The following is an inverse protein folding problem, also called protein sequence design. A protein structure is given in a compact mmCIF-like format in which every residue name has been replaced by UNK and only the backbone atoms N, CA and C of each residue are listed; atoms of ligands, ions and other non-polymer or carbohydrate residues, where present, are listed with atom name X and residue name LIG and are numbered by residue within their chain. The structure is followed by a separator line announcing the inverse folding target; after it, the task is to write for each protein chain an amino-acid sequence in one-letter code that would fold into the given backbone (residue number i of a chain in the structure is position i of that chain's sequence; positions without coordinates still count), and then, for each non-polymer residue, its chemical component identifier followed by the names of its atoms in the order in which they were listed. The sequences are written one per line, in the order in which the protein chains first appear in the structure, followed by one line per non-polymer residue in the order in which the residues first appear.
data_IF_317890011865
#
_entry.id   IF_317890011865
#
_cell.length_a   1.000
_cell.length_b   1.000
_cell.length_c   1.000
_cell.angle_alpha   90.00
_cell.angle_beta   90.00
_cell.angle_gamma   90.00
#
_symmetry.space_group_name_H-M   'P 1'
#
loop_
_entity.id
_entity.type
_entity.pdbx_description
1 polymer ?
#
# COMPACT_ATOMS: atom_id res chain seq x y z
N UNK A 1 -0.44 14.10 -25.33
CA UNK A 1 -0.36 12.09 -25.41
C UNK A 1 -0.21 11.65 -23.86
N UNK A 2 -0.94 11.61 -22.97
CA UNK A 2 -0.39 11.13 -21.83
C UNK A 2 -0.79 9.72 -22.01
N UNK A 3 0.57 8.83 -20.99
CA UNK A 3 0.85 7.53 -21.04
C UNK A 3 0.38 7.38 -19.91
N UNK A 4 -0.41 6.27 -19.91
CA UNK A 4 -0.65 5.70 -18.87
C UNK A 4 0.00 4.90 -18.01
N UNK A 5 1.35 4.84 -18.50
CA UNK A 5 2.40 3.87 -17.81
C UNK A 5 3.12 4.56 -16.91
N UNK A 6 2.61 5.43 -16.12
CA UNK A 6 3.94 6.15 -14.84
C UNK A 6 3.38 5.20 -13.94
N UNK A 7 4.25 3.95 -14.73
CA UNK A 7 4.82 3.06 -13.63
C UNK A 7 5.43 3.44 -12.01
N UNK A 8 5.71 3.18 -11.29
CA UNK A 8 6.33 3.34 -9.71
C UNK A 8 7.80 3.27 -10.78
N UNK A 9 8.60 4.37 -10.42
CA UNK A 9 9.61 4.82 -11.35
C UNK A 9 10.53 5.80 -10.74
N UNK A 10 10.04 6.48 -9.42
CA UNK A 10 10.52 7.05 -7.87
C UNK A 10 11.25 5.85 -7.03
N UNK A 11 13.19 5.72 -6.79
CA UNK A 11 12.99 4.77 -5.99
C UNK A 11 12.44 4.67 -4.73
N UNK A 12 11.51 3.73 -3.91
CA UNK A 12 11.12 3.52 -3.25
C UNK A 12 11.86 4.19 -1.63
N UNK A 13 13.28 3.84 -2.11
CA UNK A 13 14.03 4.85 -0.86
C UNK A 13 14.23 6.05 -0.67
N UNK A 14 13.29 6.91 -1.56
CA UNK A 14 13.42 8.44 -1.07
C UNK A 14 11.47 8.60 -0.68
N UNK A 15 10.74 7.33 -0.86
CA UNK A 15 9.22 8.05 -0.79
C UNK A 15 9.21 7.68 1.23
N UNK A 16 9.91 6.83 1.71
CA UNK A 16 9.85 6.44 3.32
C UNK A 16 10.93 7.05 4.08
N UNK A 17 11.83 7.72 3.67
CA UNK A 17 13.15 7.96 4.78
C UNK A 17 13.65 9.96 5.39
N UNK A 18 11.91 10.80 5.18
CA UNK A 18 11.98 12.01 5.86
C UNK A 18 10.62 11.40 6.23
N UNK A 19 10.64 11.79 7.93
CA UNK A 19 9.82 11.55 8.48
C UNK A 19 9.33 13.59 8.95
N UNK A 20 10.18 14.39 8.11
CA UNK A 20 10.08 15.72 8.30
C UNK A 20 9.84 16.41 6.57
N UNK A 21 9.42 15.34 5.53
CA UNK A 21 8.66 16.00 4.37
C UNK A 21 7.09 16.20 4.60
N UNK A 22 6.80 17.42 4.18
CA UNK A 22 5.42 17.97 3.44
C UNK A 22 4.26 16.45 3.04
N UNK A 23 4.94 15.32 2.21
CA UNK A 23 3.78 14.64 2.14
C UNK A 23 3.79 13.39 2.90
N UNK A 24 4.75 12.77 3.93
CA UNK A 24 5.13 12.17 4.80
C UNK A 24 3.67 12.42 6.09
N UNK A 25 3.62 14.06 6.50
CA UNK A 25 2.75 14.95 6.95
C UNK A 25 1.43 13.82 6.66
N UNK A 26 1.27 14.68 5.15
CA UNK A 26 0.02 14.52 5.07
C UNK A 26 -0.89 12.98 4.84
N UNK A 27 0.10 12.05 4.76
CA UNK A 27 0.10 10.62 4.86
C UNK A 27 -0.64 10.05 6.34
N UNK A 28 0.33 10.84 7.66
CA UNK A 28 -0.03 10.82 8.89
C UNK A 28 -1.31 11.63 9.03
N UNK A 29 -1.87 12.47 8.47
CA UNK A 29 -3.22 13.45 8.58
C UNK A 29 -4.05 12.85 8.30
N UNK A 30 -4.21 12.47 6.56
CA UNK A 30 -5.46 11.57 5.97
C UNK A 30 -5.54 9.92 7.10
N UNK A 31 -4.08 9.64 7.46
CA UNK A 31 -4.65 8.37 8.43
C UNK A 31 -5.06 9.03 10.11
N UNK A 32 -5.01 9.56 10.68
CA UNK A 32 -5.33 10.44 11.40
C UNK A 32 -6.79 10.88 11.23
N UNK A 33 -7.32 11.51 10.55
CA UNK A 33 -8.49 11.81 9.75
C UNK A 33 -9.77 10.62 9.93
N UNK A 34 -9.10 9.39 9.20
CA UNK A 34 -9.97 8.37 8.66
C UNK A 34 -9.80 7.45 10.50
N UNK A 35 -9.04 7.44 11.17
CA UNK A 35 -8.78 7.22 12.33
C UNK A 35 -8.18 7.42 13.10
N UNK A 36 -8.85 8.45 14.05
CA UNK A 36 -8.30 9.33 15.35
C UNK A 36 -7.46 8.62 16.18
N UNK A 37 -7.68 7.58 16.55
CA UNK A 37 -6.46 6.58 17.29
C UNK A 37 -5.35 6.32 16.64
N UNK A 38 -5.39 6.67 15.67
CA UNK A 38 -3.87 6.21 15.01
C UNK A 38 -2.81 6.79 15.33
N UNK A 39 -1.84 6.15 16.20
CA UNK A 39 -0.45 7.06 16.07
C UNK A 39 0.43 6.89 15.33
N UNK A 40 0.39 5.85 13.97
CA UNK A 40 1.11 5.64 13.08
C UNK A 40 0.08 5.27 11.81
N UNK A 41 0.87 5.61 10.62
CA UNK A 41 0.22 5.14 9.16
C UNK A 41 0.65 3.68 9.59
N UNK A 42 1.68 3.38 9.97
CA UNK A 42 2.69 1.77 9.73
C UNK A 42 2.02 1.34 10.80
N UNK A 43 1.45 1.21 11.81
CA UNK A 43 1.27 0.79 12.66
C UNK A 43 -0.49 0.18 12.60
N UNK A 44 -0.93 1.41 11.68
CA UNK A 44 -2.88 1.27 11.29
C UNK A 44 -2.73 -0.04 10.40
N UNK A 45 -1.10 -0.21 9.36
CA UNK A 45 -1.21 -1.15 8.44
C UNK A 45 -1.04 -2.32 8.79
N UNK A 46 -0.22 -2.64 10.07
CA UNK A 46 0.09 -4.02 10.32
C UNK A 46 -0.76 -3.89 11.38
N UNK A 47 -1.26 -3.50 12.36
CA UNK A 47 -2.57 -4.00 13.07
C UNK A 47 -3.23 -4.84 12.29
N UNK A 48 -3.18 -6.36 12.93
CA UNK A 48 -4.56 -7.02 12.90
C UNK A 48 -6.16 -7.08 13.21
N UNK A 49 -5.81 -6.22 14.00
CA UNK A 49 -7.51 -5.75 14.73
C UNK A 49 -7.65 -4.37 13.64
N UNK A 50 -7.28 -3.98 12.81
CA UNK A 50 -7.91 -2.54 12.23
C UNK A 50 -8.81 -3.02 10.86
N UNK A 51 -10.19 -2.71 11.13
CA UNK A 51 -11.36 -3.10 10.99
C UNK A 51 -11.01 -2.96 8.90
N UNK A 52 -11.50 -4.28 8.64
CA UNK A 52 -11.90 -3.90 7.04
C UNK A 52 -12.20 -2.96 6.45
N UNK A 53 -13.45 -2.14 7.60
CA UNK A 53 -13.79 -0.81 6.82
C UNK A 53 -13.00 0.33 6.91
N UNK A 54 -11.93 0.50 7.86
CA UNK A 54 -10.88 1.12 7.77
C UNK A 54 -10.00 1.10 6.97
N UNK A 55 -9.51 -0.02 6.52
CA UNK A 55 -8.49 0.00 5.17
C UNK A 55 -9.26 0.26 4.34
N UNK A 56 -10.83 -0.22 3.94
CA UNK A 56 -11.36 0.14 2.78
C UNK A 56 -11.02 2.27 2.86
N UNK A 57 -11.63 2.91 3.92
CA UNK A 57 -11.25 3.74 3.63
C UNK A 57 -10.01 4.51 3.40
N UNK A 58 -9.07 3.92 4.12
CA UNK A 58 -7.09 4.15 3.72
C UNK A 58 -7.18 4.26 2.42
N UNK A 59 -7.62 2.13 1.93
CA UNK A 59 -7.80 2.85 0.49
C UNK A 59 -8.17 3.23 -0.42
N UNK A 60 -9.21 4.10 -0.12
CA UNK A 60 -9.75 5.33 -1.20
C UNK A 60 -9.22 6.43 -0.93
N UNK A 61 -8.55 6.81 0.20
CA UNK A 61 -7.85 8.16 0.31
C UNK A 61 -6.36 8.18 -0.35
N UNK A 62 -5.65 7.02 -0.13
CA UNK A 62 -4.38 6.70 -1.10
C UNK A 62 -4.57 6.71 -2.49
N UNK A 63 -5.51 5.99 -3.01
CA UNK A 63 -5.70 5.36 -4.39
C UNK A 63 -6.24 7.53 -4.79
N UNK A 64 -6.97 8.19 -3.76
CA UNK A 64 -6.98 9.50 -4.54
C UNK A 64 -5.36 10.77 -4.33
N UNK A 65 -4.94 10.25 -3.18
CA UNK A 65 -3.49 10.78 -3.33
C UNK A 65 -2.43 10.30 -4.26
N UNK A 66 -2.52 9.26 -4.85
CA UNK A 66 -1.96 8.98 -5.88
C UNK A 66 -2.01 8.78 -6.98
N UNK A 67 -3.53 9.49 -6.95
CA UNK A 67 -4.08 10.47 -8.64
C UNK A 67 -4.10 11.60 -8.66
N UNK A 68 -3.84 12.26 -7.42
CA UNK A 68 -4.62 14.06 -7.72
C UNK A 68 -3.59 14.37 -6.72
N UNK A 69 -2.56 13.81 -5.81
CA UNK A 69 -1.05 14.44 -5.10
C UNK A 69 -0.63 15.89 -5.72
N UNK A 70 -0.54 17.47 -5.44
CA UNK A 70 0.14 18.04 -5.66
C UNK A 70 1.27 17.95 -6.48
N UNK A 71 2.28 17.03 -5.82
CA UNK A 71 3.77 16.81 -5.82
C UNK A 71 3.78 14.87 -6.57
N UNK A 72 4.84 15.15 -7.35
CA UNK A 72 5.10 13.39 -7.53
C UNK A 72 4.77 12.68 -6.26
N UNK A 73 5.99 13.23 -5.51
CA UNK A 73 6.16 12.16 -4.36
C UNK A 73 4.84 12.17 -3.23
N UNK A 74 3.60 13.37 -3.48
CA UNK A 74 2.78 12.82 -2.79
C UNK A 74 1.47 11.76 -3.91
N UNK A 75 1.98 11.86 -5.10
CA UNK A 75 1.52 10.49 -6.09
C UNK A 75 2.12 9.29 -5.72
N UNK A 76 3.36 9.30 -5.22
CA UNK A 76 4.33 8.17 -4.98
C UNK A 76 4.02 7.45 -3.68
N UNK A 77 3.97 8.36 -2.81
CA UNK A 77 3.51 8.02 -1.53
C UNK A 77 2.13 7.47 -1.69
N UNK A 78 1.44 7.83 -2.44
CA UNK A 78 -0.30 7.69 -2.44
C UNK A 78 -0.14 6.15 -2.76
N UNK A 79 0.68 6.08 -4.39
CA UNK A 79 0.78 4.75 -4.71
C UNK A 79 1.14 3.50 -3.76
N UNK A 80 2.24 3.45 -2.85
CA UNK A 80 2.96 2.84 -2.16
C UNK A 80 1.41 2.38 -0.79
N UNK A 81 1.40 3.93 0.12
CA UNK A 81 0.18 3.27 0.79
C UNK A 81 -0.90 2.66 0.42
N UNK A 82 -1.31 3.01 -0.77
CA UNK A 82 -2.35 1.95 -1.67
C UNK A 82 -2.12 0.54 -1.87
N UNK A 83 -1.03 0.03 -2.19
CA UNK A 83 0.00 -1.12 -1.74
C UNK A 83 -0.57 -1.83 -0.77
N UNK A 84 0.55 -1.16 0.24
CA UNK A 84 0.25 -1.50 1.37
C UNK A 84 -1.47 -1.83 2.29
N UNK A 85 -2.20 -0.88 1.91
CA UNK A 85 -3.52 -1.36 2.41
C UNK A 85 -3.77 -2.09 2.42
N UNK A 86 -4.17 -2.47 0.58
CA UNK A 86 -4.38 -4.04 -0.12
C UNK A 86 -3.52 -4.67 0.72
N UNK A 87 -1.84 -5.14 0.50
CA UNK A 87 -1.67 -6.02 1.30
C UNK A 87 -1.89 -6.44 2.78
N UNK A 88 -2.26 -5.31 3.06
CA UNK A 88 -2.77 -5.38 4.65
C UNK A 88 -4.22 -6.09 4.71
N UNK A 89 -5.21 -5.78 3.57
CA UNK A 89 -6.46 -6.60 3.67
C UNK A 89 -6.54 -7.85 3.60
N UNK A 90 -5.65 -7.81 2.52
CA UNK A 90 -5.27 -9.55 2.48
C UNK A 90 -4.28 -10.69 3.53
N UNK A 91 -3.38 -10.03 4.11
CA UNK A 91 -3.31 -10.71 5.40
C UNK A 91 -4.06 -11.01 6.28
N UNK A 92 -4.30 -9.82 6.69
CA UNK A 92 -5.23 -9.94 8.04
C UNK A 92 -7.19 -10.28 7.39
N UNK A 93 -7.44 -10.00 6.52
CA UNK A 93 -8.74 -10.35 6.09
C UNK A 93 -9.45 -11.08 5.32
N UNK A 94 -8.13 -11.85 4.66
CA UNK A 94 -8.24 -12.40 4.19
C UNK A 94 -8.99 -12.56 2.56
N UNK A 95 -9.60 -10.95 2.16
CA UNK A 95 -10.36 -10.11 1.68
C UNK A 95 -9.46 -9.29 0.80
N UNK A 96 -9.59 -9.15 -0.57
CA UNK A 96 -9.50 -8.32 -1.19
C UNK A 96 -10.22 -7.27 -1.59
N UNK A 97 -9.73 -5.97 -1.03
CA UNK A 97 -10.37 -4.40 -1.18
C UNK A 97 -10.03 -3.62 -2.50
N UNK A 98 -9.53 -4.89 -3.58
CA UNK A 98 -8.98 -4.18 -4.88
C UNK A 98 -9.10 -4.66 -6.09
N UNK A 99 -9.45 -3.69 -7.61
CA UNK A 99 -9.96 -4.60 -8.75
C UNK A 99 -8.46 -4.62 -9.58
N UNK A 100 -7.17 -4.15 -9.08
CA UNK A 100 -6.00 -4.41 -9.74
C UNK A 100 -5.93 -5.97 -10.59
N UNK A 101 -5.63 -6.20 -11.45
CA UNK A 101 -4.87 -7.96 -11.52
C UNK A 101 -4.24 -8.45 -10.63
N UNK A 102 -4.06 -9.94 -10.37
CA UNK A 102 -3.01 -10.01 -9.92
C UNK A 102 -1.74 -9.72 -9.91
N UNK A 103 -1.55 -9.76 -11.26
CA UNK A 103 -0.07 -9.44 -11.99
C UNK A 103 0.30 -7.91 -11.33
N UNK A 104 -0.35 -7.18 -11.12
CA UNK A 104 -0.22 -5.97 -11.11
C UNK A 104 0.06 -5.93 -9.62
N UNK A 105 -0.69 -6.28 -8.61
CA UNK A 105 -0.26 -6.12 -6.97
C UNK A 105 1.02 -7.20 -7.20
N UNK A 106 1.03 -8.36 -7.26
CA UNK A 106 2.39 -9.11 -7.31
C UNK A 106 3.41 -8.56 -7.76
N UNK A 107 3.49 -7.36 -8.56
CA UNK A 107 4.80 -6.41 -9.00
C UNK A 107 4.68 -5.43 -7.92
N UNK A 108 3.78 -4.98 -7.67
CA UNK A 108 3.52 -4.02 -6.51
C UNK A 108 4.08 -4.18 -5.01
N UNK A 109 3.85 -5.41 -4.98
CA UNK A 109 4.22 -6.08 -3.40
C UNK A 109 6.13 -6.50 -3.67
N UNK A 110 6.29 -7.39 -4.35
CA UNK A 110 7.48 -7.54 -5.40
C UNK A 110 8.65 -6.22 -5.16
N UNK A 111 8.60 -4.43 -5.27
CA UNK A 111 8.91 -3.72 -5.31
C UNK A 111 8.76 -3.52 -4.06
N UNK A 112 8.16 -3.30 -2.97
CA UNK A 112 8.04 -3.07 -1.75
C UNK A 112 8.55 -4.13 -0.86
N UNK A 113 8.60 -5.40 -1.07
CA UNK A 113 9.37 -6.34 -0.05
C UNK A 113 10.88 -6.54 -0.44
N UNK A 114 11.28 -6.57 -1.59
CA UNK A 114 12.57 -6.04 -1.87
C UNK A 114 13.38 -5.28 -1.82
N UNK A 115 12.81 -3.70 -1.49
CA UNK A 115 13.28 -2.82 -1.32
C UNK A 115 13.83 -2.80 0.32
N UNK A 116 15.17 -2.76 0.49
CA UNK A 116 15.78 -2.64 1.85
C UNK A 116 15.68 -1.40 2.88
N UNK A 117 15.24 -0.28 2.30
CA UNK A 117 15.03 1.01 2.81
C UNK A 117 13.36 1.01 3.21
N UNK A 118 12.52 -0.01 3.40
CA UNK A 118 11.41 0.08 3.77
C UNK A 118 11.68 -0.44 4.77
N UNK A 119 10.37 0.06 5.75
CA UNK A 119 10.23 -0.89 7.24
C UNK A 119 10.16 -2.07 7.01
N UNK A 120 10.92 -2.93 7.90
CA UNK A 120 11.07 -4.58 7.83
C UNK A 120 9.46 -5.02 7.65
N UNK A 121 9.07 -4.46 8.95
CA UNK A 121 7.47 -5.23 9.29
C UNK A 121 6.85 -4.92 8.07
N UNK A 122 6.59 -3.87 6.87
CA UNK A 122 6.20 -3.37 5.80
C UNK A 122 6.57 -4.42 4.90
N UNK A 123 7.88 -4.45 4.68
CA UNK A 123 8.29 -5.79 3.89
C UNK A 123 7.75 -7.18 4.23
N UNK A 124 7.23 -7.72 5.31
CA UNK A 124 6.65 -8.82 5.44
C UNK A 124 5.60 -9.00 5.10
N UNK A 125 5.14 -7.73 5.29
CA UNK A 125 3.59 -7.76 5.19
C UNK A 125 3.04 -7.92 3.71
N UNK A 126 3.95 -7.41 3.20
CA UNK A 126 3.82 -7.42 1.71
C UNK A 126 4.52 -8.61 0.35
N UNK A 127 5.37 -8.96 1.09
CA UNK A 127 6.01 -10.79 1.08
C UNK A 127 4.57 -11.58 1.49
N UNK A 128 3.82 -11.63 2.44
CA UNK A 128 2.76 -12.49 2.65
C UNK A 128 1.53 -12.25 1.83
N UNK A 129 1.40 -10.82 1.52
CA UNK A 129 0.53 -11.01 0.83
C UNK A 129 0.73 -11.60 -0.66
N UNK A 130 1.90 -11.27 -0.79
CA UNK A 130 2.38 -12.06 -2.50
C UNK A 130 2.62 -13.61 -2.43
N UNK A 131 2.89 -14.25 -1.00
CA UNK A 131 2.80 -15.64 -0.91
C UNK A 131 1.24 -15.74 -0.94
N UNK A 132 0.29 -15.17 -0.37
CA UNK A 132 -1.35 -15.47 -0.49
C UNK A 132 -2.13 -15.50 -1.84
N UNK A 133 -1.57 -14.79 -2.36
CA UNK A 133 -2.22 -14.43 -4.27
C UNK A 133 -1.43 -15.70 -4.51
N UNK A 134 -0.47 -15.52 -5.04
CA UNK A 134 0.54 -17.04 -5.59
C UNK A 134 -0.05 -18.51 -5.46
N UNK A 135 -1.08 -18.50 -4.17
CA UNK A 135 -1.40 -19.83 -3.72
C UNK A 135 -2.77 -19.63 -4.03
N UNK A 136 -3.44 -19.13 -3.63
CA UNK A 136 -5.23 -18.48 -4.24
C UNK A 136 -5.01 -18.84 -6.12
N UNK A 137 -3.95 -18.44 -6.62
CA UNK A 137 -3.95 -18.58 -8.36
C UNK A 137 -3.63 -20.37 -8.30
N UNK A 138 -3.11 -20.85 -7.66
CA UNK A 138 -2.71 -22.04 -7.76
C UNK A 138 -3.93 -23.37 -7.32
N UNK A 139 -4.77 -22.76 -6.68
CA UNK A 139 -5.74 -23.19 -6.09
C UNK A 139 -6.93 -23.35 -6.99
N UNK A 140 -7.20 -22.18 -8.14
CA UNK A 140 -8.39 -21.70 -8.81
C UNK A 140 -7.90 -22.30 -11.08
N UNK A 141 -6.80 -22.96 -10.62
CA UNK A 141 -6.87 -23.71 -11.97
C UNK A 141 -7.55 -25.36 -11.97
N UNK A 142 -8.25 -25.28 -13.08
CA UNK A 142 -9.02 -26.60 -12.78
C UNK A 142 -7.99 -27.43 -13.75
N UNK A 143 -7.59 -28.73 -12.79
CA UNK A 143 -7.29 -30.22 -13.55
C UNK A 143 -7.69 -30.60 -14.60
#
# INVERSE_FOLDING_TARGET
MNDPEKTFALPLQWVLQSDHSPSHTLVKWLVQEINPKATSPIDSLIASDTPIATLIAYKDAFKQLRLEGETLDDQSLGAVYYGLTIASSIVHHRRRISRQSDRALEEAFRKIWSDETVDLRLRDLTWRAFMILRTAAKDSLPY
#
